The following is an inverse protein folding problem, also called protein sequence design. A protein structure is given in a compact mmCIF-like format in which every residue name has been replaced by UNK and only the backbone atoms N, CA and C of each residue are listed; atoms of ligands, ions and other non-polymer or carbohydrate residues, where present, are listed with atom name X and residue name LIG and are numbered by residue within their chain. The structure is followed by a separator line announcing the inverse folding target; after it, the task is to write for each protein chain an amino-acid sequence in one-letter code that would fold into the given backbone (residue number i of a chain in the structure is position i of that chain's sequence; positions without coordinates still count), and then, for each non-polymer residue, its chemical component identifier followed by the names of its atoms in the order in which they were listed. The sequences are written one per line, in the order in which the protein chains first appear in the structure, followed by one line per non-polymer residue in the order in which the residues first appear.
data_IF_812157241819
#
_entry.id   IF_812157241819
#
_cell.length_a   1.000
_cell.length_b   1.000
_cell.length_c   1.000
_cell.angle_alpha   90.00
_cell.angle_beta   90.00
_cell.angle_gamma   90.00
#
_symmetry.space_group_name_H-M   'P 1'
#
loop_
_entity.id
_entity.type
_entity.pdbx_description
1 polymer ?
#
# COMPACT_ATOMS: atom_id res chain seq x y z
N UNK A 1 23.87 3.52 55.92
CA UNK A 1 24.61 4.58 56.35
C UNK A 1 25.66 4.09 56.38
N UNK A 2 27.10 4.56 55.94
CA UNK A 2 26.67 6.10 54.83
C UNK A 2 25.63 6.25 53.92
N UNK A 3 25.54 7.21 53.37
CA UNK A 3 25.96 8.76 52.90
C UNK A 3 27.03 9.22 53.71
N UNK A 4 27.98 10.49 52.52
CA UNK A 4 27.72 10.47 51.02
C UNK A 4 28.88 11.39 50.51
N UNK A 5 29.11 11.74 49.39
CA UNK A 5 29.85 13.32 49.24
C UNK A 5 29.84 13.28 47.57
N UNK A 6 29.38 15.00 46.95
CA UNK A 6 29.47 15.21 45.83
C UNK A 6 30.78 15.55 45.43
N UNK A 7 31.16 15.41 44.12
CA UNK A 7 32.15 16.04 43.33
C UNK A 7 31.13 16.44 42.11
N UNK A 8 30.84 18.03 42.29
CA UNK A 8 30.21 18.26 40.61
C UNK A 8 31.62 18.93 40.14
N UNK A 9 31.78 18.53 38.93
CA UNK A 9 32.94 19.09 37.93
C UNK A 9 32.44 19.42 36.63
N UNK A 10 32.02 20.52 36.48
CA UNK A 10 31.69 20.88 35.03
C UNK A 10 32.95 21.30 33.94
N UNK A 11 32.59 20.50 32.58
CA UNK A 11 33.23 20.26 31.95
C UNK A 11 32.85 19.67 30.17
N UNK A 12 32.39 21.03 29.96
CA UNK A 12 31.73 21.29 28.08
C UNK A 12 31.85 22.98 27.80
N UNK A 13 32.69 23.14 26.86
CA UNK A 13 32.25 22.35 25.80
C UNK A 13 33.33 22.52 24.39
N UNK A 14 32.40 22.19 23.49
CA UNK A 14 32.95 22.39 21.75
C UNK A 14 34.11 22.64 21.11
N UNK A 15 34.52 21.53 20.57
CA UNK A 15 34.76 21.54 19.12
C UNK A 15 34.51 20.26 18.83
N UNK A 16 33.98 19.48 17.16
CA UNK A 16 33.51 20.35 16.25
C UNK A 16 33.95 20.00 15.14
N UNK A 17 32.52 19.22 14.07
CA UNK A 17 33.10 18.70 13.21
C UNK A 17 33.05 17.15 13.46
N UNK A 18 32.97 16.01 12.40
CA UNK A 18 32.32 16.02 11.62
C UNK A 18 30.70 14.79 11.41
N UNK A 19 30.18 14.70 10.26
CA UNK A 19 29.30 13.44 10.18
C UNK A 19 28.24 13.33 10.95
N UNK A 20 27.48 14.19 10.55
CA UNK A 20 25.71 14.52 10.84
C UNK A 20 25.28 13.13 9.77
N UNK A 21 24.54 12.57 9.79
CA UNK A 21 23.44 11.91 8.84
C UNK A 21 23.99 10.47 8.70
N UNK A 22 23.45 9.28 7.79
CA UNK A 22 22.97 8.06 7.87
C UNK A 22 23.24 7.24 9.25
N UNK A 23 22.34 6.40 9.39
CA UNK A 23 21.21 5.82 9.16
C UNK A 23 20.00 5.71 10.13
N UNK A 24 18.80 6.44 9.58
CA UNK A 24 17.71 5.94 9.57
C UNK A 24 17.87 5.27 8.39
N UNK A 25 18.06 3.91 8.71
CA UNK A 25 17.23 2.83 7.50
C UNK A 25 15.95 2.86 8.27
N UNK A 26 15.21 3.53 7.46
CA UNK A 26 14.04 3.69 6.96
C UNK A 26 14.13 2.15 6.26
N UNK A 27 13.75 0.72 7.17
CA UNK A 27 13.33 -0.42 6.90
C UNK A 27 11.71 0.03 6.20
N UNK A 28 11.69 0.61 4.98
CA UNK A 28 10.58 0.08 3.98
C UNK A 28 10.44 -1.34 4.09
N UNK A 29 9.12 -1.57 5.18
CA UNK A 29 9.13 -2.85 5.21
C UNK A 29 8.03 -3.67 3.81
N UNK A 30 9.13 -3.41 2.90
CA UNK A 30 8.82 -4.47 1.93
C UNK A 30 8.23 -5.67 2.39
N UNK A 31 7.19 -6.08 2.60
CA UNK A 31 6.03 -6.69 3.27
C UNK A 31 5.87 -7.74 1.85
N UNK A 32 6.48 -8.36 1.46
CA UNK A 32 6.02 -9.13 0.17
C UNK A 32 4.56 -9.27 0.32
N UNK A 33 3.82 -8.64 -0.35
CA UNK A 33 2.50 -8.75 -0.59
C UNK A 33 2.43 -9.76 -1.68
N UNK A 34 1.63 -11.46 -0.57
CA UNK A 34 1.74 -12.33 -1.46
C UNK A 34 0.42 -12.24 -2.41
N UNK A 35 0.86 -12.72 -3.59
CA UNK A 35 -0.14 -11.77 -4.60
C UNK A 35 -1.23 -12.35 -4.41
N UNK A 36 -1.84 -11.68 -4.64
CA UNK A 36 -3.77 -11.72 -3.69
C UNK A 36 -4.26 -12.09 -5.22
N UNK A 37 -5.29 -12.46 -5.06
CA UNK A 37 -6.15 -13.04 -6.12
C UNK A 37 -6.98 -11.50 -6.69
N UNK A 38 -7.14 -11.20 -6.01
CA UNK A 38 -7.83 -9.19 -6.22
C UNK A 38 -6.70 -8.97 -6.93
N UNK A 39 -5.74 -9.33 -7.02
CA UNK A 39 -4.23 -8.03 -7.01
C UNK A 39 -3.63 -8.82 -8.37
N UNK A 40 -4.07 -9.80 -9.21
CA UNK A 40 -3.85 -10.46 -10.50
C UNK A 40 -4.23 -9.53 -11.67
N UNK A 41 -3.71 -9.26 -13.00
CA UNK A 41 -4.24 -8.98 -13.84
C UNK A 41 -5.51 -9.88 -14.20
N UNK A 42 -6.39 -9.20 -14.50
CA UNK A 42 -7.79 -9.80 -14.92
C UNK A 42 -7.07 -10.40 -16.49
N UNK A 43 -7.40 -11.16 -16.95
CA UNK A 43 -6.75 -12.02 -17.88
C UNK A 43 -7.27 -11.61 -19.20
N UNK A 44 -6.71 -11.60 -20.23
CA UNK A 44 -6.49 -10.59 -21.61
C UNK A 44 -7.87 -11.03 -22.99
N UNK A 45 -8.43 -9.93 -21.95
CA UNK A 45 -9.57 -9.60 -23.30
C UNK A 45 -8.64 -8.60 -24.22
N UNK A 46 -8.93 -8.79 -25.49
CA UNK A 46 -8.64 -8.31 -26.34
C UNK A 46 -7.83 -6.67 -26.51
N UNK A 47 -6.76 -6.38 -27.08
CA UNK A 47 -6.33 -5.00 -27.07
C UNK A 47 -7.42 -3.92 -27.17
N UNK A 48 -7.01 -3.09 -26.49
CA UNK A 48 -8.29 -1.75 -26.49
C UNK A 48 -8.05 -0.89 -27.34
N UNK A 49 -8.55 -1.10 -28.57
CA UNK A 49 -8.16 0.02 -29.70
C UNK A 49 -8.86 1.58 -29.33
N UNK A 50 -9.35 1.93 -28.44
CA UNK A 50 -9.52 3.09 -28.83
C UNK A 50 -9.83 3.72 -27.53
N UNK A 51 -9.45 5.24 -27.21
CA UNK A 51 -9.87 5.52 -25.59
C UNK A 51 -11.30 5.86 -25.26
N UNK A 52 -11.96 5.78 -26.03
CA UNK A 52 -13.24 5.88 -25.72
C UNK A 52 -14.01 4.46 -25.11
N UNK A 53 -13.53 3.32 -25.83
CA UNK A 53 -13.54 2.08 -25.17
C UNK A 53 -12.82 1.76 -23.50
N UNK A 54 -11.98 2.54 -22.94
CA UNK A 54 -11.16 2.69 -21.80
C UNK A 54 -12.15 2.96 -20.15
N UNK A 55 -12.87 3.62 -20.47
CA UNK A 55 -14.12 3.63 -19.99
C UNK A 55 -15.27 2.68 -19.34
N UNK A 56 -15.57 1.81 -20.57
CA UNK A 56 -16.18 0.64 -20.59
C UNK A 56 -15.27 -0.18 -19.79
N UNK A 57 -14.21 -0.43 -20.58
CA UNK A 57 -13.81 -1.78 -19.84
C UNK A 57 -12.94 -1.35 -18.36
N UNK A 58 -12.90 -0.32 -18.11
CA UNK A 58 -12.27 -0.07 -16.35
C UNK A 58 -13.66 -0.33 -15.49
N UNK A 59 -14.61 0.02 -15.59
CA UNK A 59 -15.94 -0.50 -15.47
C UNK A 59 -15.95 -1.86 -15.35
N UNK A 60 -16.23 -2.87 -16.22
CA UNK A 60 -16.02 -4.05 -16.15
C UNK A 60 -15.06 -5.03 -15.29
N UNK A 61 -13.62 -3.86 -15.66
CA UNK A 61 -12.50 -4.80 -14.67
C UNK A 61 -12.88 -4.69 -13.16
N UNK A 62 -13.76 -3.33 -13.02
CA UNK A 62 -13.79 -3.15 -11.54
C UNK A 62 -15.05 -3.81 -10.72
N UNK A 63 -15.77 -4.14 -11.82
CA UNK A 63 -16.90 -5.41 -11.50
C UNK A 63 -16.53 -6.57 -11.11
N UNK A 64 -15.74 -7.16 -11.79
CA UNK A 64 -14.99 -8.66 -11.94
C UNK A 64 -14.28 -8.40 -10.58
N UNK A 65 -13.57 -7.36 -9.97
CA UNK A 65 -12.78 -6.95 -9.18
C UNK A 65 -13.64 -7.21 -7.87
N UNK A 66 -14.65 -6.61 -7.59
CA UNK A 66 -15.69 -7.10 -6.52
C UNK A 66 -16.12 -8.64 -6.54
N UNK A 67 -16.06 -9.16 -7.22
CA UNK A 67 -16.39 -10.37 -7.48
C UNK A 67 -15.19 -10.81 -7.06
N UNK A 68 -13.64 -11.32 -7.53
CA UNK A 68 -12.50 -11.83 -6.74
C UNK A 68 -12.58 -11.30 -5.22
N UNK A 69 -12.95 -9.73 -4.81
CA UNK A 69 -12.62 -9.68 -3.53
C UNK A 69 -14.09 -9.92 -2.79
N UNK A 70 -15.22 -10.87 -3.28
CA UNK A 70 -15.95 -11.29 -2.73
C UNK A 70 -15.73 -12.37 -1.29
N UNK A 71 -15.51 -13.18 -1.66
CA UNK A 71 -14.78 -14.38 -0.70
C UNK A 71 -14.09 -13.89 0.76
N UNK A 72 -13.34 -12.95 0.42
CA UNK A 72 -12.49 -12.20 1.19
C UNK A 72 -13.19 -10.96 1.86
N UNK A 73 -14.37 -10.46 1.11
CA UNK A 73 -15.17 -9.48 1.81
C UNK A 73 -15.99 -10.25 3.20
N UNK A 74 -17.05 -11.56 2.91
CA UNK A 74 -17.62 -12.37 3.53
C UNK A 74 -16.66 -12.60 4.70
N UNK A 75 -15.21 -13.08 4.61
CA UNK A 75 -14.48 -13.61 5.70
C UNK A 75 -14.28 -12.36 6.23
N UNK A 76 -14.16 -11.28 5.76
CA UNK A 76 -13.95 -9.99 6.99
C UNK A 76 -15.30 -9.70 7.66
N UNK A 77 -16.37 -9.77 6.96
CA UNK A 77 -17.53 -8.97 7.70
C UNK A 77 -18.13 -9.99 8.56
N UNK A 78 -17.49 -11.53 8.84
CA UNK A 78 -17.77 -12.26 10.00
C UNK A 78 -16.67 -11.80 11.20
N UNK A 79 -15.51 -11.26 10.55
CA UNK A 79 -14.37 -11.29 11.73
C UNK A 79 -14.57 -9.72 12.24
N UNK A 80 -14.67 -8.59 11.14
CA UNK A 80 -14.83 -7.47 11.68
C UNK A 80 -16.62 -6.85 12.03
N UNK A 81 -17.39 -7.31 11.35
CA UNK A 81 -18.30 -6.51 11.11
C UNK A 81 -18.37 -6.14 9.52
N UNK A 82 -19.85 -5.61 9.08
CA UNK A 82 -19.87 -5.13 7.68
C UNK A 82 -19.17 -3.75 7.13
N UNK A 83 -19.46 -2.61 8.41
CA UNK A 83 -18.85 -1.28 7.77
C UNK A 83 -17.14 -1.59 7.85
N UNK A 84 -16.53 -2.16 8.26
CA UNK A 84 -15.33 -2.61 8.52
C UNK A 84 -14.79 -3.23 7.09
N UNK A 85 -15.30 -4.32 6.52
CA UNK A 85 -15.17 -5.35 5.95
C UNK A 85 -15.29 -4.11 4.38
N UNK A 86 -16.24 -3.62 4.26
CA UNK A 86 -17.28 -2.45 3.31
C UNK A 86 -15.46 -1.54 3.16
N UNK A 87 -14.65 -0.53 4.40
CA UNK A 87 -14.01 0.08 4.89
C UNK A 87 -12.83 -0.32 3.57
N UNK A 88 -12.60 -1.48 4.23
CA UNK A 88 -11.31 -2.68 3.89
C UNK A 88 -11.79 -2.33 2.08
N UNK A 89 -12.45 -2.90 1.52
CA UNK A 89 -13.14 -3.47 0.42
C UNK A 89 -13.16 -1.91 -0.68
N UNK A 90 -13.24 -0.69 -0.15
CA UNK A 90 -13.32 0.57 -0.75
C UNK A 90 -11.90 1.08 -0.92
N UNK A 91 -10.86 0.70 0.50
CA UNK A 91 -9.33 1.41 0.31
C UNK A 91 -8.93 0.18 -0.47
N UNK A 92 -9.15 -0.99 -0.89
CA UNK A 92 -8.49 -1.68 -1.47
C UNK A 92 -8.37 -1.57 -3.23
N UNK A 93 -10.06 -1.28 -3.80
CA UNK A 93 -10.59 -1.33 -4.35
C UNK A 93 -10.13 0.14 -5.19
N UNK A 94 -9.64 1.46 -4.51
CA UNK A 94 -9.17 2.27 -4.69
C UNK A 94 -7.51 2.36 -5.01
N UNK A 95 -6.97 2.08 -4.47
CA UNK A 95 -5.43 1.53 -4.98
C UNK A 95 -5.64 0.12 -5.88
N UNK A 96 -6.25 -0.47 -6.17
CA UNK A 96 -6.30 -1.26 -6.75
C UNK A 96 -6.71 -0.77 -8.89
N UNK A 97 -7.98 0.00 -8.48
CA UNK A 97 -7.88 1.30 -9.25
C UNK A 97 -6.47 1.89 -10.10
N UNK A 98 -6.10 2.40 -9.30
CA UNK A 98 -4.97 3.19 -9.80
C UNK A 98 -3.92 2.16 -10.93
N UNK A 99 -3.78 0.88 -10.20
CA UNK A 99 -3.18 0.01 -10.97
C UNK A 99 -3.93 -0.47 -12.38
N UNK A 100 -5.17 -0.91 -12.17
CA UNK A 100 -5.77 -1.15 -13.47
C UNK A 100 -6.04 -0.09 -14.72
N UNK A 101 -6.05 0.84 -14.13
CA UNK A 101 -6.00 2.49 -15.27
C UNK A 101 -4.75 2.44 -15.59
N UNK A 102 -3.27 2.25 -15.05
CA UNK A 102 -2.04 2.49 -15.57
C UNK A 102 -1.75 1.23 -16.23
N UNK A 103 -2.56 -0.30 -16.26
CA UNK A 103 -2.18 -0.71 -16.97
C UNK A 103 -2.97 -0.91 -18.33
N UNK A 104 -4.26 -0.46 -18.05
CA UNK A 104 -4.91 -0.10 -19.43
C UNK A 104 -4.48 1.00 -20.31
N UNK A 105 -4.08 1.92 -19.79
CA UNK A 105 -3.08 2.87 -20.37
C UNK A 105 -2.23 2.38 -21.12
N UNK A 106 -1.39 1.89 -20.61
CA UNK A 106 0.14 1.10 -21.38
C UNK A 106 -0.58 0.25 -22.19
N UNK A 107 -1.46 -0.54 -22.42
CA UNK A 107 -2.05 -1.41 -23.10
C UNK A 107 -2.46 -0.03 -24.79
N UNK A 108 -3.00 0.78 -24.42
CA UNK A 108 -3.17 1.78 -25.35
C UNK A 108 -1.57 2.18 -26.58
N UNK A 109 -0.37 2.35 -25.28
CA UNK A 109 0.30 2.79 -25.92
C UNK A 109 1.64 1.65 -26.75
N UNK A 110 1.05 0.34 -26.79
CA UNK A 110 1.56 -0.62 -27.79
C UNK A 110 1.17 -0.68 -29.29
#
# INVERSE_FOLDING_TARGET
MPIALLALACGLPAWAGDGAAAAQTDVVATLAVEPQPWAQPIGESWPIRRASSLKAEYRRIRALRIEQMQPEYERRSAQAGPDAAQAWRDATLRDIARQDLRDLRARLDR
#
